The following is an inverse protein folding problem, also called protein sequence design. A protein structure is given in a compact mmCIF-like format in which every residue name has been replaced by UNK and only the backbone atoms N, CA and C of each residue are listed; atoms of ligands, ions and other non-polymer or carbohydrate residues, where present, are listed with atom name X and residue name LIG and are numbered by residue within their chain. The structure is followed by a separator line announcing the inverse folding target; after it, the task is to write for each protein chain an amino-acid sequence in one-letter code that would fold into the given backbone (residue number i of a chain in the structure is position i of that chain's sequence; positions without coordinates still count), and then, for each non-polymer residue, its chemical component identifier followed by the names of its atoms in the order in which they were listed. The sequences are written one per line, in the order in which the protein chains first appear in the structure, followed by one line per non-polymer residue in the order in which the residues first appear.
data_IF_702527277265
#
_entry.id   IF_702527277265
#
_cell.length_a   1.000
_cell.length_b   1.000
_cell.length_c   1.000
_cell.angle_alpha   90.00
_cell.angle_beta   90.00
_cell.angle_gamma   90.00
#
_symmetry.space_group_name_H-M   'P 1'
#
loop_
_entity.id
_entity.type
_entity.pdbx_description
1 polymer ?
#
# COMPACT_ATOMS: atom_id res chain seq x y z
N UNK A 1 -32.01 -4.00 -3.91
CA UNK A 1 -30.96 -3.23 -4.97
C UNK A 1 -29.97 -2.50 -3.86
N UNK A 2 -28.90 -2.73 -4.20
CA UNK A 2 -27.52 -1.80 -3.24
C UNK A 2 -28.16 -0.16 -2.90
N UNK A 3 -27.97 0.04 -1.97
CA UNK A 3 -28.47 1.68 -1.37
C UNK A 3 -27.29 1.77 -0.72
N UNK A 4 -26.52 2.49 -0.56
CA UNK A 4 -25.79 3.52 0.39
C UNK A 4 -26.01 4.62 1.06
N UNK A 5 -26.33 4.52 2.37
CA UNK A 5 -26.83 5.21 3.17
C UNK A 5 -25.82 5.68 3.95
N UNK A 6 -24.88 4.63 4.68
CA UNK A 6 -24.09 5.12 5.55
C UNK A 6 -22.38 4.27 4.04
N UNK A 7 -21.58 5.43 4.80
CA UNK A 7 -20.83 5.41 3.71
C UNK A 7 -19.52 4.21 4.47
N UNK A 8 -19.68 4.29 5.37
CA UNK A 8 -18.70 2.88 5.95
C UNK A 8 -19.22 1.45 5.87
N UNK A 9 -20.24 1.39 4.95
CA UNK A 9 -20.90 -0.02 4.46
C UNK A 9 -20.48 -0.17 2.73
N UNK A 10 -19.30 1.02 2.41
CA UNK A 10 -19.18 0.57 1.06
C UNK A 10 -17.32 0.46 1.08
N UNK A 11 -17.18 -0.73 0.48
CA UNK A 11 -15.59 -0.87 0.54
C UNK A 11 -14.59 -0.43 -0.70
N UNK A 12 -15.86 0.61 -2.06
CA UNK A 12 -15.53 0.81 -2.90
C UNK A 12 -14.89 -0.54 -4.06
N UNK A 13 -15.02 -1.42 -3.75
CA UNK A 13 -14.18 -2.74 -4.94
C UNK A 13 -14.90 -3.20 -6.74
N UNK A 14 -15.95 -2.13 -6.71
CA UNK A 14 -17.37 -1.99 -7.72
C UNK A 14 -17.41 -3.15 -8.15
N UNK A 15 -17.60 -4.38 -7.64
CA UNK A 15 -18.56 -5.31 -7.86
C UNK A 15 -19.64 -5.24 -8.14
N UNK A 16 -20.96 -4.56 -7.46
CA UNK A 16 -21.95 -4.36 -7.98
C UNK A 16 -22.10 -3.98 -9.05
N UNK A 17 -21.14 -2.82 -9.92
CA UNK A 17 -21.27 -2.06 -11.11
C UNK A 17 -21.18 -2.93 -12.11
N UNK A 18 -19.88 -3.96 -11.91
CA UNK A 18 -19.83 -4.98 -12.76
C UNK A 18 -20.08 -6.29 -13.05
N UNK A 19 -21.44 -6.67 -12.07
CA UNK A 19 -22.36 -7.75 -12.00
C UNK A 19 -23.51 -7.03 -12.26
N UNK A 20 -23.52 -5.77 -12.75
CA UNK A 20 -25.33 -5.39 -13.07
C UNK A 20 -25.41 -5.51 -14.30
N UNK A 21 -26.03 -6.34 -14.70
CA UNK A 21 -26.71 -7.01 -16.26
C UNK A 21 -27.57 -6.04 -16.94
N UNK A 22 -28.21 -4.94 -16.32
CA UNK A 22 -28.39 -3.54 -16.85
C UNK A 22 -27.75 -2.37 -17.06
N UNK A 23 -26.38 -3.03 -16.62
CA UNK A 23 -25.19 -1.63 -15.90
C UNK A 23 -26.06 -0.24 -15.86
N UNK A 24 -27.08 -0.48 -14.65
CA UNK A 24 -27.80 0.75 -14.38
C UNK A 24 -26.72 1.27 -12.70
N UNK A 25 -25.92 0.80 -12.83
CA UNK A 25 -25.22 1.30 -11.53
C UNK A 25 -23.69 2.13 -11.81
N UNK A 26 -23.76 3.32 -11.55
CA UNK A 26 -22.49 3.80 -11.86
C UNK A 26 -21.35 4.67 -10.49
N UNK A 27 -20.22 4.61 -10.40
CA UNK A 27 -19.59 5.15 -9.12
C UNK A 27 -19.55 6.96 -9.40
N UNK A 28 -20.17 7.36 -7.78
CA UNK A 28 -20.32 8.85 -8.12
C UNK A 28 -19.04 9.07 -7.04
N UNK A 29 -18.60 10.35 -6.78
CA UNK A 29 -17.58 10.90 -5.84
C UNK A 29 -18.21 11.26 -4.99
N UNK A 30 -18.01 11.53 -3.35
CA UNK A 30 -18.37 12.53 -2.50
C UNK A 30 -17.35 13.43 -2.34
N UNK A 31 -17.88 14.12 -1.47
CA UNK A 31 -16.80 15.40 -0.97
C UNK A 31 -15.75 15.15 -0.25
N UNK A 32 -15.33 14.24 0.14
CA UNK A 32 -14.12 13.66 0.72
C UNK A 32 -13.20 12.75 -0.43
N UNK A 33 -13.76 12.58 -1.46
CA UNK A 33 -13.29 12.28 -3.08
C UNK A 33 -13.12 10.39 -2.78
N UNK A 34 -14.25 9.82 -2.46
CA UNK A 34 -14.63 8.64 -2.60
C UNK A 34 -15.43 8.32 -3.27
N UNK A 35 -15.64 7.26 -4.27
CA UNK A 35 -16.55 6.80 -5.20
C UNK A 35 -17.20 6.25 -5.14
N UNK A 36 -18.85 6.01 -4.53
CA UNK A 36 -19.94 5.30 -4.09
C UNK A 36 -20.84 4.76 -5.31
N UNK A 37 -21.38 3.93 -5.54
CA UNK A 37 -22.44 3.40 -6.55
C UNK A 37 -23.41 3.76 -5.94
N UNK A 38 -24.65 4.56 -7.26
CA UNK A 38 -25.74 5.34 -7.55
C UNK A 38 -26.41 4.33 -8.71
N UNK A 39 -27.76 4.01 -7.90
CA UNK A 39 -28.39 3.13 -8.48
C UNK A 39 -29.73 3.63 -9.89
N UNK A 40 -29.55 3.92 -11.07
CA UNK A 40 -30.50 4.39 -11.99
C UNK A 40 -31.62 3.09 -11.68
N UNK A 41 -32.88 3.95 -10.43
CA UNK A 41 -33.95 2.84 -10.49
C UNK A 41 -35.07 2.91 -11.83
N UNK A 42 -34.93 3.56 -12.39
CA UNK A 42 -35.61 3.52 -14.03
C UNK A 42 -35.29 2.18 -14.67
N UNK A 43 -33.79 1.95 -14.99
CA UNK A 43 -33.08 0.96 -15.30
C UNK A 43 -33.20 -0.36 -14.72
N UNK A 44 -33.27 -0.17 -13.33
CA UNK A 44 -33.04 -1.49 -12.50
C UNK A 44 -34.46 -2.36 -12.87
N UNK A 45 -33.60 -3.33 -12.39
CA UNK A 45 -35.39 -5.03 -12.87
C UNK A 45 -34.83 -5.31 -11.71
N UNK A 46 -34.43 -5.03 -10.13
CA UNK A 46 -34.31 -5.33 -9.07
C UNK A 46 -34.18 -6.90 -8.80
N UNK A 47 -33.36 -6.82 -9.63
CA UNK A 47 -32.98 -9.13 -9.65
C UNK A 47 -31.82 -9.27 -8.35
N UNK A 48 -31.69 -8.42 -7.10
CA UNK A 48 -30.55 -8.52 -5.92
C UNK A 48 -29.20 -8.86 -6.32
N UNK A 49 -28.35 -8.67 -7.48
CA UNK A 49 -27.64 -8.98 -7.81
C UNK A 49 -26.46 -8.52 -7.14
N UNK A 50 -26.45 -7.10 -7.27
CA UNK A 50 -25.26 -5.90 -6.55
C UNK A 50 -25.15 -6.62 -5.02
N UNK A 51 -26.35 -6.72 -4.46
CA UNK A 51 -26.48 -7.04 -2.85
C UNK A 51 -25.65 -8.37 -2.98
N UNK A 52 -25.83 -9.35 -4.05
CA UNK A 52 -25.53 -10.69 -3.42
C UNK A 52 -23.70 -10.89 -3.94
N UNK A 53 -23.75 -9.59 -4.92
CA UNK A 53 -21.91 -9.72 -5.02
C UNK A 53 -21.04 -8.76 -3.84
N UNK A 54 -22.14 -8.24 -2.61
CA UNK A 54 -21.21 -6.82 -1.86
C UNK A 54 -20.57 -7.92 -0.72
N UNK A 55 -19.41 -7.72 -0.70
CA UNK A 55 -18.56 -8.62 0.21
C UNK A 55 -18.63 -7.87 2.16
N UNK A 56 -19.40 -6.40 1.83
CA UNK A 56 -20.18 -6.05 3.33
C UNK A 56 -21.07 -6.80 3.74
N UNK A 57 -21.93 -6.84 2.56
CA UNK A 57 -23.67 -7.84 2.89
C UNK A 57 -23.20 -9.00 3.37
N UNK A 58 -22.06 -9.52 2.98
CA UNK A 58 -22.04 -11.33 2.84
C UNK A 58 -20.20 -11.22 2.64
N UNK A 59 -19.99 -11.61 4.07
CA UNK A 59 -18.60 -11.89 4.28
C UNK A 59 -18.61 -13.32 4.96
N UNK A 60 -17.63 -14.04 4.96
CA UNK A 60 -17.32 -16.12 5.12
C UNK A 60 -16.61 -16.01 6.33
N UNK A 61 -16.87 -17.22 6.55
CA UNK A 61 -15.29 -17.40 7.97
C UNK A 61 -14.11 -17.47 7.45
N UNK A 62 -13.51 -16.23 8.37
CA UNK A 62 -12.02 -16.10 7.98
C UNK A 62 -11.29 -17.44 7.93
N UNK A 63 -10.04 -16.81 7.24
CA UNK A 63 -9.33 -18.12 6.53
C UNK A 63 -7.64 -17.85 7.68
N UNK A 64 -7.72 -19.19 8.60
CA UNK A 64 -6.09 -19.23 9.36
C UNK A 64 -5.59 -19.44 8.47
N UNK A 65 -4.09 -18.83 8.59
CA UNK A 65 -2.92 -19.29 7.52
C UNK A 65 -2.73 -20.41 8.00
N UNK A 66 -2.08 -21.40 7.41
CA UNK A 66 -1.41 -22.82 7.07
C UNK A 66 0.02 -22.29 7.50
N UNK A 67 0.80 -21.03 7.01
CA UNK A 67 2.01 -20.55 7.43
C UNK A 67 2.06 -19.39 7.65
N UNK A 68 3.17 -18.91 7.82
CA UNK A 68 3.64 -17.47 8.35
C UNK A 68 5.32 -17.44 8.47
N UNK A 69 5.42 -17.05 7.45
CA UNK A 69 6.86 -16.95 6.38
C UNK A 69 7.30 -15.71 6.12
N UNK A 70 8.87 -15.81 6.97
CA UNK A 70 9.30 -14.18 6.64
C UNK A 70 10.45 -15.05 5.23
N UNK A 71 10.26 -13.86 4.49
CA UNK A 71 10.73 -13.99 2.71
C UNK A 71 11.59 -13.03 1.92
N UNK A 72 12.48 -13.42 1.02
CA UNK A 72 12.96 -12.55 0.39
C UNK A 72 13.49 -13.35 -0.85
N UNK A 73 12.84 -12.51 -1.92
CA UNK A 73 13.10 -12.76 -3.24
C UNK A 73 14.71 -12.82 -3.24
N UNK A 74 14.94 -13.71 -4.41
CA UNK A 74 16.58 -14.26 -4.40
C UNK A 74 17.20 -13.35 -5.26
N UNK A 75 16.29 -12.84 -6.66
CA UNK A 75 16.64 -11.90 -6.92
C UNK A 75 16.50 -10.45 -6.40
N UNK A 76 18.30 -9.55 -5.93
CA UNK A 76 18.00 -8.58 -5.29
C UNK A 76 17.81 -7.32 -6.07
N UNK A 77 17.41 -7.09 -7.43
CA UNK A 77 17.17 -6.44 -8.56
C UNK A 77 15.71 -6.12 -8.12
N UNK A 78 15.26 -7.32 -8.75
CA UNK A 78 13.49 -7.42 -8.43
C UNK A 78 13.13 -6.86 -7.13
N UNK A 79 14.28 -7.24 -5.77
CA UNK A 79 14.19 -7.07 -4.50
C UNK A 79 13.75 -5.37 -3.88
N UNK A 80 15.28 -4.51 -4.96
CA UNK A 80 15.33 -3.38 -4.33
C UNK A 80 14.20 -2.56 -5.14
N UNK A 81 13.58 -2.99 -6.17
CA UNK A 81 12.20 -2.32 -6.89
C UNK A 81 11.22 -2.91 -6.14
N UNK A 82 11.09 -3.86 -5.62
CA UNK A 82 9.84 -4.17 -4.79
C UNK A 82 9.77 -3.36 -3.25
N UNK A 83 8.61 -3.14 -2.87
CA UNK A 83 7.93 -2.35 -1.16
C UNK A 83 9.17 -3.27 -0.20
N UNK A 84 9.11 -4.62 -0.49
CA UNK A 84 9.73 -5.68 1.23
C UNK A 84 10.15 -6.63 0.14
N UNK A 85 10.13 -7.54 0.39
CA UNK A 85 10.75 -9.47 0.28
C UNK A 85 10.48 -9.69 -1.10
N UNK A 86 9.63 -8.58 -1.93
CA UNK A 86 9.71 -8.98 -3.61
C UNK A 86 9.19 -10.38 -4.04
N UNK A 87 8.20 -10.64 -2.98
CA UNK A 87 6.98 -11.81 -3.57
C UNK A 87 5.75 -11.76 -4.58
N UNK A 88 5.50 -10.72 -4.99
CA UNK A 88 4.25 -10.41 -5.88
C UNK A 88 5.07 -10.52 -7.49
N UNK A 89 6.60 -9.92 -7.69
CA UNK A 89 7.23 -10.28 -8.98
C UNK A 89 7.58 -11.85 -8.81
N UNK A 90 7.66 -12.13 -7.72
CA UNK A 90 8.48 -13.45 -8.12
C UNK A 90 6.92 -14.74 -8.72
N UNK A 91 5.89 -14.49 -7.88
CA UNK A 91 4.65 -14.85 -8.34
C UNK A 91 4.53 -14.71 -9.73
N UNK A 92 4.11 -13.42 -9.88
CA UNK A 92 3.58 -13.14 -11.15
C UNK A 92 4.76 -13.92 -12.58
N UNK A 93 6.32 -13.57 -12.23
CA UNK A 93 7.11 -13.98 -13.61
C UNK A 93 6.65 -15.72 -13.65
N UNK A 94 6.46 -16.59 -12.44
CA UNK A 94 6.14 -17.92 -12.40
C UNK A 94 4.55 -18.19 -13.23
N UNK A 95 3.84 -16.93 -13.30
CA UNK A 95 2.34 -16.85 -14.12
C UNK A 95 2.41 -17.00 -14.97
N UNK A 96 3.24 -15.97 -15.80
CA UNK A 96 3.98 -15.74 -16.98
C UNK A 96 4.11 -16.37 -17.82
N UNK A 97 5.28 -16.82 -16.80
CA UNK A 97 5.98 -18.83 -17.66
C UNK A 97 4.94 -19.99 -17.71
N UNK A 98 4.13 -20.29 -17.39
CA UNK A 98 2.89 -20.45 -16.97
C UNK A 98 1.83 -20.38 -18.35
N UNK A 99 1.91 -19.07 -19.14
CA UNK A 99 1.48 -18.50 -20.10
C UNK A 99 -0.19 -18.06 -19.79
N UNK A 100 -0.11 -17.53 -18.00
CA UNK A 100 -1.19 -17.15 -17.67
C UNK A 100 -0.72 -15.33 -17.87
N UNK A 101 -1.91 -14.75 -16.61
CA UNK A 101 -2.43 -13.16 -16.94
C UNK A 101 -2.66 -12.56 -15.40
N UNK A 102 -1.50 -11.59 -15.37
CA UNK A 102 -1.36 -11.06 -14.20
C UNK A 102 -2.02 -9.85 -13.80
N UNK A 103 -3.04 -9.43 -12.61
CA UNK A 103 -3.54 -8.32 -12.71
C UNK A 103 -3.09 -7.62 -10.97
N UNK A 104 -2.92 -6.48 -11.73
CA UNK A 104 -2.35 -5.27 -10.54
C UNK A 104 -2.57 -4.05 -10.65
N UNK A 105 -1.97 -3.27 -9.74
CA UNK A 105 -2.25 -1.47 -9.83
C UNK A 105 -1.16 -1.04 -10.40
N UNK A 106 -1.61 -0.31 -11.40
CA UNK A 106 -0.85 0.57 -11.95
C UNK A 106 -1.01 2.08 -11.98
N UNK A 107 -0.41 3.23 -12.11
CA UNK A 107 -0.92 4.74 -12.14
C UNK A 107 -1.36 4.81 -13.40
N UNK A 108 -2.40 5.65 -14.18
CA UNK A 108 -2.97 6.21 -14.78
C UNK A 108 -2.44 7.33 -15.12
N UNK A 109 -3.01 8.19 -16.26
CA UNK A 109 -2.47 9.07 -17.11
C UNK A 109 -2.54 10.64 -15.99
N UNK A 110 -3.28 10.30 -14.88
CA UNK A 110 -3.70 11.51 -13.72
C UNK A 110 -2.44 11.63 -12.56
N UNK A 111 -2.05 10.22 -12.61
CA UNK A 111 -1.41 9.53 -11.68
C UNK A 111 -2.43 8.98 -10.25
N UNK A 112 -3.59 8.74 -10.48
CA UNK A 112 -4.17 7.82 -9.79
C UNK A 112 -4.78 6.30 -9.72
N UNK A 113 -4.49 5.99 -9.71
CA UNK A 113 -4.51 4.04 -9.49
C UNK A 113 -5.44 3.42 -9.77
N UNK A 114 -5.61 2.36 -11.01
CA UNK A 114 -6.28 1.56 -11.90
C UNK A 114 -6.03 0.11 -11.67
N UNK A 115 -6.64 -0.66 -11.92
CA UNK A 115 -6.55 -2.31 -11.51
C UNK A 115 -6.10 -2.13 -13.35
N UNK A 116 -5.09 -3.19 -13.77
CA UNK A 116 -5.10 -3.30 -14.91
C UNK A 116 -4.29 -4.96 -15.44
N UNK A 117 -4.05 -5.44 -16.27
CA UNK A 117 -3.47 -6.51 -16.84
C UNK A 117 -2.47 -6.81 -18.01
N UNK A 118 -1.36 -8.24 -17.37
CA UNK A 118 -0.57 -8.12 -18.43
C UNK A 118 -0.22 -9.41 -18.39
N UNK A 119 0.04 -9.77 -19.94
CA UNK A 119 1.19 -11.41 -20.60
C UNK A 119 2.27 -11.26 -20.53
N UNK A 120 3.21 -9.99 -20.00
CA UNK A 120 4.83 -9.73 -20.05
C UNK A 120 5.29 -9.40 -18.91
N UNK A 121 6.64 -9.85 -18.66
CA UNK A 121 6.92 -9.41 -17.46
C UNK A 121 6.80 -7.69 -17.48
N UNK A 122 7.37 -6.96 -18.55
CA UNK A 122 7.64 -5.85 -18.81
C UNK A 122 6.71 -5.11 -18.36
N UNK A 123 5.22 -5.61 -18.48
CA UNK A 123 3.83 -5.00 -18.27
C UNK A 123 3.35 -5.11 -16.75
N UNK A 124 4.10 -6.14 -16.28
CA UNK A 124 4.14 -6.37 -14.81
C UNK A 124 4.87 -5.19 -13.73
N UNK A 125 6.10 -4.76 -14.56
CA UNK A 125 6.79 -3.97 -13.72
C UNK A 125 6.51 -2.41 -13.66
N UNK A 126 5.33 -2.02 -14.04
CA UNK A 126 4.80 -0.84 -13.43
C UNK A 126 3.73 -1.28 -12.36
N UNK A 127 3.34 -2.48 -12.10
CA UNK A 127 2.48 -3.29 -11.18
C UNK A 127 3.28 -3.36 -9.65
N UNK A 128 4.24 -3.45 -9.82
CA UNK A 128 5.22 -3.19 -8.64
C UNK A 128 5.26 -2.41 -7.50
N UNK A 129 5.75 -2.05 -6.78
CA UNK A 129 5.52 -1.12 -5.52
C UNK A 129 4.52 -0.44 -4.80
N UNK A 130 4.28 -0.29 -3.98
CA UNK A 130 2.83 -0.13 -3.22
C UNK A 130 2.65 1.32 -3.44
N UNK A 131 1.54 1.47 -3.88
CA UNK A 131 0.90 2.72 -4.51
C UNK A 131 0.08 3.14 -3.15
N UNK A 132 -0.35 3.94 -2.34
CA UNK A 132 -0.73 4.51 -1.10
C UNK A 132 -2.26 5.12 -1.47
N UNK A 133 -3.12 5.14 -2.34
CA UNK A 133 -3.80 5.73 -3.11
C UNK A 133 -5.21 4.56 -3.17
N UNK A 134 -6.28 4.51 -3.09
CA UNK A 134 -7.77 3.67 -3.61
C UNK A 134 -7.22 3.44 -5.17
N UNK A 135 -7.18 1.95 -5.43
CA UNK A 135 -7.09 1.92 -6.87
C UNK A 135 -8.70 1.17 -7.88
N UNK A 136 -9.00 1.86 -8.77
CA UNK A 136 -10.14 1.75 -9.58
C UNK A 136 -10.18 0.44 -9.98
N UNK A 137 -10.91 -0.33 -10.04
CA UNK A 137 -10.96 -1.55 -10.42
C UNK A 137 -11.19 -1.62 -12.10
N UNK A 138 -12.26 -0.92 -12.40
CA UNK A 138 -12.50 -0.72 -14.05
C UNK A 138 -13.30 -1.90 -14.74
N UNK A 139 -12.50 -2.71 -15.77
CA UNK A 139 -13.04 -3.81 -16.19
C UNK A 139 -12.67 -4.88 -15.34
N UNK A 140 -11.42 -4.85 -14.32
CA UNK A 140 -10.78 -5.91 -14.09
C UNK A 140 -11.47 -7.10 -13.30
N UNK A 141 -12.46 -7.35 -13.03
CA UNK A 141 -13.09 -8.06 -12.96
C UNK A 141 -13.59 -9.03 -13.80
N UNK A 142 -14.27 -8.23 -14.50
CA UNK A 142 -14.91 -8.87 -15.99
C UNK A 142 -13.49 -9.61 -16.73
N UNK A 143 -12.32 -9.07 -17.03
CA UNK A 143 -11.22 -9.14 -17.85
C UNK A 143 -11.04 -10.67 -16.94
N UNK A 144 -10.75 -10.28 -15.86
CA UNK A 144 -10.14 -11.88 -14.60
C UNK A 144 -11.43 -12.89 -14.94
N UNK A 145 -12.48 -12.85 -15.06
CA UNK A 145 -13.78 -13.62 -15.54
C UNK A 145 -13.64 -14.31 -16.65
N UNK A 146 -13.05 -13.44 -17.66
CA UNK A 146 -12.68 -14.10 -18.63
C UNK A 146 -11.75 -14.91 -19.41
N UNK A 147 -10.77 -14.59 -18.49
CA UNK A 147 -9.36 -15.28 -18.68
C UNK A 147 -9.87 -16.74 -18.09
N UNK A 148 -10.27 -16.53 -16.95
CA UNK A 148 -10.49 -17.95 -15.73
C UNK A 148 -11.62 -18.78 -16.68
N UNK A 149 -12.41 -18.21 -17.61
CA UNK A 149 -13.15 -19.09 -18.82
C UNK A 149 -12.72 -19.70 -19.63
N UNK A 150 -11.83 -19.16 -20.31
CA UNK A 150 -10.56 -19.48 -21.52
C UNK A 150 -9.44 -20.64 -20.77
N UNK A 151 -9.76 -20.99 -19.12
CA UNK A 151 -8.79 -21.85 -18.94
C UNK A 151 -7.36 -21.38 -18.41
N UNK A 152 -7.14 -20.16 -18.87
CA UNK A 152 -5.92 -19.46 -18.37
C UNK A 152 -5.65 -18.79 -17.19
N UNK A 153 -4.85 -19.73 -17.09
CA UNK A 153 -4.29 -18.60 -15.54
C UNK A 153 -4.45 -17.42 -15.20
N UNK A 154 -4.85 -16.94 -13.76
CA UNK A 154 -5.12 -15.65 -13.52
C UNK A 154 -4.08 -15.55 -12.15
N UNK A 155 -3.45 -14.64 -11.69
CA UNK A 155 -2.99 -13.78 -10.92
C UNK A 155 -3.82 -12.40 -10.28
N UNK A 156 -4.24 -12.61 -9.40
CA UNK A 156 -5.30 -11.15 -9.28
C UNK A 156 -4.61 -10.55 -8.06
N UNK A 157 -3.93 -9.90 -8.08
CA UNK A 157 -3.42 -9.04 -6.32
C UNK A 157 -4.09 -7.51 -6.86
N UNK A 158 -4.42 -7.36 -5.19
CA UNK A 158 -5.52 -6.65 -4.73
C UNK A 158 -5.51 -6.25 -3.27
N UNK A 159 -6.29 -5.13 -2.73
CA UNK A 159 -6.61 -4.89 -1.05
C UNK A 159 -7.55 -6.56 -0.87
N UNK A 160 -7.54 -6.44 0.49
CA UNK A 160 -8.44 -7.47 0.90
C UNK A 160 -9.98 -7.17 0.42
N UNK A 161 -10.42 -6.12 0.31
CA UNK A 161 -11.66 -5.67 0.02
C UNK A 161 -12.13 -5.62 -1.70
N UNK A 162 -10.77 -5.77 -2.44
CA UNK A 162 -10.94 -6.30 -3.76
C UNK A 162 -11.26 -7.78 -4.07
N UNK A 163 -10.28 -8.38 -3.55
CA UNK A 163 -10.68 -9.94 -3.52
C UNK A 163 -11.47 -10.32 -2.98
N UNK A 164 -11.96 -9.87 -1.76
CA UNK A 164 -13.20 -10.44 -1.09
C UNK A 164 -14.20 -9.88 -2.70
N UNK A 165 -14.43 -8.83 -3.31
CA UNK A 165 -15.08 -8.12 -3.71
C UNK A 165 -15.10 -9.72 -5.63
N UNK A 166 -13.76 -10.01 -5.61
CA UNK A 166 -13.37 -10.56 -6.92
C UNK A 166 -14.24 -11.78 -6.91
N UNK A 167 -13.67 -12.84 -5.93
CA UNK A 167 -14.33 -13.98 -5.48
C UNK A 167 -16.11 -13.79 -5.27
N UNK A 168 -16.50 -12.80 -4.74
CA UNK A 168 -17.89 -12.76 -4.63
C UNK A 168 -18.54 -12.36 -6.02
N UNK A 169 -17.84 -11.60 -7.10
CA UNK A 169 -18.34 -11.44 -8.45
C UNK A 169 -18.18 -12.69 -9.42
N UNK A 170 -17.56 -13.97 -8.86
CA UNK A 170 -17.09 -14.82 -9.60
C UNK A 170 -18.00 -15.50 -9.51
N UNK A 171 -18.73 -16.10 -8.25
CA UNK A 171 -19.64 -16.61 -7.67
C UNK A 171 -19.75 -17.49 -7.64
N UNK A 172 -18.22 -18.32 -7.68
CA UNK A 172 -17.86 -19.91 -7.76
C UNK A 172 -16.25 -19.45 -7.72
N UNK A 173 -15.58 -21.03 -7.29
CA UNK A 173 -14.25 -20.99 -7.35
C UNK A 173 -13.60 -21.54 -8.54
N UNK A 174 -12.64 -20.79 -8.52
CA UNK A 174 -11.69 -20.92 -9.99
C UNK A 174 -10.31 -21.42 -9.99
N UNK A 175 -9.83 -22.75 -10.07
CA UNK A 175 -8.55 -23.75 -9.66
C UNK A 175 -7.90 -22.84 -10.17
N UNK A 176 -7.66 -22.04 -11.26
CA UNK A 176 -6.83 -21.63 -12.47
C UNK A 176 -6.63 -19.85 -12.01
N UNK A 177 -7.51 -19.79 -10.77
CA UNK A 177 -7.04 -18.15 -10.29
C UNK A 177 -6.23 -18.38 -8.93
N UNK A 178 -5.01 -17.61 -8.72
CA UNK A 178 -4.47 -17.35 -7.75
C UNK A 178 -4.90 -15.97 -7.43
N UNK A 179 -5.44 -15.65 -6.18
CA UNK A 179 -5.39 -14.63 -5.42
C UNK A 179 -4.88 -14.12 -4.49
N UNK A 180 -4.31 -12.68 -4.36
CA UNK A 180 -3.07 -12.45 -3.83
C UNK A 180 -3.89 -10.93 -3.06
N UNK A 181 -3.59 -11.12 -1.78
CA UNK A 181 -4.06 -9.60 -0.85
C UNK A 181 -2.96 -9.49 -0.21
N UNK A 182 -2.64 -8.07 0.42
CA UNK A 182 -1.75 -7.63 1.10
C UNK A 182 -2.12 -7.24 2.19
N UNK A 183 -1.80 -7.35 3.59
CA UNK A 183 -1.84 -6.35 4.97
C UNK A 183 -2.50 -4.94 4.73
N UNK A 184 -3.31 -4.61 4.76
CA UNK A 184 -3.74 -3.51 4.52
C UNK A 184 -3.61 -2.61 5.33
N UNK A 185 -3.04 -1.30 5.66
CA UNK A 185 -3.31 -0.39 6.65
C UNK A 185 -5.10 0.14 6.72
N UNK A 186 -5.07 0.73 5.24
CA UNK A 186 -6.34 1.22 5.01
C UNK A 186 -5.74 1.95 3.83
N UNK A 187 -7.18 2.64 2.87
CA UNK A 187 -6.66 3.38 1.24
C UNK A 187 -7.49 5.05 1.88
N UNK A 188 -6.28 6.05 1.27
CA UNK A 188 -6.65 7.45 1.57
C UNK A 188 -7.69 8.20 0.78
N UNK A 189 -8.11 8.88 0.62
CA UNK A 189 -8.49 9.79 -0.02
C UNK A 189 -8.01 9.93 -1.93
N UNK A 190 -8.99 9.15 -3.04
CA UNK A 190 -8.28 9.80 -3.69
C UNK A 190 -8.27 11.47 -3.97
N UNK A 191 -9.39 12.17 -3.65
CA UNK A 191 -9.64 13.84 -3.94
C UNK A 191 -8.56 14.74 -2.97
N UNK A 192 -8.22 14.29 -1.97
CA UNK A 192 -6.61 14.49 -1.29
C UNK A 192 -5.58 14.28 -1.69
N UNK A 193 -5.25 12.96 -2.60
CA UNK A 193 -4.09 13.09 -3.14
C UNK A 193 -4.09 13.86 -4.19
N UNK A 194 -5.32 13.91 -4.92
CA UNK A 194 -5.06 14.66 -6.08
C UNK A 194 -4.71 16.24 -6.08
N UNK A 195 -5.30 16.88 -4.68
CA UNK A 195 -5.36 18.39 -4.31
C UNK A 195 -3.44 18.04 -3.62
N UNK A 196 -3.36 17.46 -3.15
CA UNK A 196 -1.50 16.86 -2.40
C UNK A 196 -0.62 17.20 -3.71
N UNK A 197 -0.73 16.31 -5.00
CA UNK A 197 0.26 16.21 -6.09
C UNK A 197 -0.08 17.71 -6.65
N UNK A 198 -1.21 17.97 -7.19
CA UNK A 198 -1.27 19.58 -7.80
C UNK A 198 -0.64 20.37 -7.21
N UNK A 199 -0.70 20.68 -5.53
CA UNK A 199 -0.16 21.80 -4.46
C UNK A 199 1.05 21.45 -4.86
N UNK A 200 2.03 20.72 -4.52
CA UNK A 200 3.34 19.72 -5.19
C UNK A 200 3.51 20.12 -6.49
N UNK A 201 3.18 19.93 -7.43
CA UNK A 201 3.50 20.26 -8.77
C UNK A 201 3.79 21.98 -8.73
N UNK A 202 2.34 22.35 -8.09
CA UNK A 202 2.40 24.30 -7.96
C UNK A 202 4.02 24.87 -7.26
N UNK A 203 4.01 24.05 -6.43
CA UNK A 203 5.60 24.68 -5.57
C UNK A 203 6.73 24.46 -6.62
N UNK A 204 7.20 23.20 -7.04
CA UNK A 204 7.55 22.77 -7.85
C UNK A 204 8.52 23.93 -9.22
N UNK A 205 7.01 24.50 -9.66
CA UNK A 205 6.87 25.89 -10.36
C UNK A 205 7.48 26.71 -9.96
N UNK A 206 7.24 27.05 -9.14
CA UNK A 206 7.18 28.48 -8.40
C UNK A 206 8.75 28.71 -7.61
N UNK A 207 9.26 27.40 -6.64
CA UNK A 207 10.62 26.87 -6.57
C UNK A 207 11.75 27.50 -7.42
N UNK A 208 11.36 26.64 -9.12
CA UNK A 208 12.25 26.83 -10.02
C UNK A 208 12.13 28.22 -10.61
N UNK A 209 11.19 29.05 -10.80
CA UNK A 209 10.95 30.66 -10.58
C UNK A 209 11.85 31.06 -9.90
N UNK A 210 11.86 31.18 -8.74
CA UNK A 210 12.59 31.96 -7.90
C UNK A 210 14.37 31.59 -7.89
N UNK A 211 14.56 29.88 -8.20
CA UNK A 211 15.85 30.49 -8.38
C UNK A 211 16.35 30.67 -9.26
N UNK A 212 15.92 30.75 -11.13
CA UNK A 212 16.43 31.54 -12.34
C UNK A 212 16.34 32.78 -12.17
N UNK A 213 16.25 33.58 -11.08
CA UNK A 213 15.98 34.73 -11.01
C UNK A 213 15.55 35.97 -11.67
N UNK A 214 15.27 37.52 -11.70
CA UNK A 214 14.23 38.41 -11.99
C UNK A 214 14.68 38.19 -13.36
N UNK A 215 15.59 38.05 -14.16
CA UNK A 215 16.43 38.36 -15.49
C UNK A 215 16.06 37.75 -16.12
N UNK A 216 16.06 36.90 -16.22
CA UNK A 216 16.16 36.00 -17.09
C UNK A 216 14.50 35.59 -17.63
N UNK A 217 14.29 36.20 -18.82
CA UNK A 217 13.02 35.85 -19.69
C UNK A 217 12.93 34.72 -20.63
N UNK A 218 13.03 33.50 -20.16
CA UNK A 218 12.90 32.16 -20.94
C UNK A 218 11.80 31.64 -20.61
N UNK A 219 10.82 31.47 -22.03
CA UNK A 219 9.19 30.92 -22.09
C UNK A 219 9.36 29.43 -21.81
N UNK A 220 10.38 28.74 -21.50
CA UNK A 220 10.64 28.00 -21.49
C UNK A 220 10.52 27.36 -19.66
N UNK A 221 11.04 28.59 -18.45
CA UNK A 221 9.93 28.15 -17.70
C UNK A 221 9.14 28.12 -17.05
N UNK A 222 8.09 28.07 -17.78
CA UNK A 222 6.80 28.29 -18.11
C UNK A 222 6.29 26.77 -18.31
N UNK A 223 7.15 26.05 -18.48
CA UNK A 223 6.78 24.53 -19.13
C UNK A 223 6.93 23.71 -17.59
N UNK A 224 5.58 22.80 -17.47
CA UNK A 224 5.67 21.84 -16.45
C UNK A 224 6.33 20.78 -16.53
N UNK A 225 7.39 20.41 -15.28
CA UNK A 225 8.02 18.54 -15.94
C UNK A 225 7.00 17.97 -15.24
N UNK A 226 6.81 16.92 -16.50
CA UNK A 226 5.84 16.07 -16.85
C UNK A 226 6.59 15.02 -15.85
N UNK A 227 5.51 14.78 -14.84
CA UNK A 227 5.97 13.36 -14.30
C UNK A 227 5.51 11.99 -14.75
N UNK A 228 6.83 11.65 -14.89
CA UNK A 228 7.09 9.93 -15.01
C UNK A 228 7.23 9.15 -14.72
N UNK A 229 7.35 9.45 -13.15
CA UNK A 229 7.20 7.76 -12.00
C UNK A 229 6.90 8.76 -10.51
N UNK A 230 5.75 7.94 -9.98
CA UNK A 230 5.77 8.39 -8.29
C UNK A 230 6.31 6.70 -7.42
N UNK A 231 7.12 6.95 -6.53
CA UNK A 231 7.80 5.46 -5.86
C UNK A 231 7.48 5.95 -4.27
N UNK A 232 6.23 5.04 -3.66
CA UNK A 232 6.06 5.76 -2.38
C UNK A 232 7.18 5.07 -0.85
N UNK A 233 8.08 3.84 -1.73
CA UNK A 233 9.20 3.29 -1.01
C UNK A 233 10.44 2.70 -2.21
N UNK A 234 10.83 3.74 -2.73
CA UNK A 234 12.18 4.16 -3.20
C UNK A 234 13.26 3.97 -1.93
N UNK A 235 14.15 2.78 -2.40
CA UNK A 235 15.16 2.02 -1.16
C UNK A 235 16.17 2.51 -1.55
N UNK A 236 16.75 3.24 -3.17
CA UNK A 236 18.16 3.13 -3.50
C UNK A 236 18.85 3.99 -2.78
N UNK A 237 18.51 5.03 -2.64
CA UNK A 237 19.89 5.93 -1.72
C UNK A 237 19.36 5.73 0.12
N UNK A 238 18.32 5.12 0.13
CA UNK A 238 18.71 4.85 1.96
C UNK A 238 17.94 3.40 2.74
N UNK A 239 18.25 2.68 2.18
CA UNK A 239 17.76 1.05 2.40
C UNK A 239 16.40 1.15 2.42
N UNK A 240 15.50 0.06 3.30
CA UNK A 240 14.36 -0.31 3.41
C UNK A 240 13.91 0.51 5.00
N UNK A 241 14.98 0.53 5.37
CA UNK A 241 14.41 1.37 7.36
C UNK A 241 14.38 2.48 6.90
N UNK A 242 14.92 3.16 5.89
CA UNK A 242 14.69 4.81 5.50
C UNK A 242 14.11 5.02 4.22
N UNK A 243 12.97 4.27 3.74
CA UNK A 243 12.67 4.39 2.10
C UNK A 243 12.29 5.78 2.33
N UNK A 244 11.87 6.07 0.75
CA UNK A 244 11.84 7.58 0.27
C UNK A 244 10.66 7.14 -0.19
N UNK A 245 9.42 8.47 -0.38
CA UNK A 245 8.58 8.99 -1.72
C UNK A 245 9.49 9.96 -2.14
N UNK A 246 9.06 9.36 -3.15
CA UNK A 246 10.08 9.81 -4.58
C UNK A 246 9.06 9.97 -6.00
N UNK A 247 9.26 11.54 -6.15
CA UNK A 247 8.43 12.03 -7.75
C UNK A 247 9.51 11.67 -8.73
N UNK A 248 9.37 11.33 -10.03
CA UNK A 248 10.89 11.17 -10.93
C UNK A 248 9.75 12.21 -12.44
N UNK A 249 10.63 12.93 -13.13
CA UNK A 249 10.28 14.09 -13.63
C UNK A 249 10.74 14.03 -15.03
N UNK A 250 10.61 13.99 -16.15
CA UNK A 250 11.68 14.68 -17.30
C UNK A 250 11.05 16.89 -17.66
N UNK A 251 12.58 16.94 -17.77
CA UNK A 251 12.30 18.56 -18.00
C UNK A 251 12.55 18.68 -19.58
N UNK A 252 11.63 19.92 -20.02
CA UNK A 252 11.93 20.38 -21.82
C UNK A 252 13.28 20.12 -22.13
N UNK A 253 14.18 20.94 -21.19
CA UNK A 253 15.86 20.86 -21.65
C UNK A 253 16.52 19.59 -21.42
N UNK A 254 15.88 18.42 -20.79
CA UNK A 254 16.86 17.13 -21.08
C UNK A 254 15.78 15.72 -20.63
N UNK A 255 15.25 15.92 -21.80
CA UNK A 255 14.14 14.83 -22.33
C UNK A 255 14.50 13.62 -21.58
N UNK A 256 16.27 13.34 -22.18
CA UNK A 256 16.86 11.78 -22.09
C UNK A 256 16.99 11.54 -21.00
N UNK A 257 17.15 12.39 -19.93
CA UNK A 257 17.48 12.12 -18.55
C UNK A 257 16.09 12.45 -17.44
N UNK A 258 15.61 10.94 -16.94
CA UNK A 258 14.87 10.93 -15.21
C UNK A 258 15.41 11.92 -14.25
N UNK A 259 14.99 12.98 -14.02
CA UNK A 259 15.49 13.12 -12.66
C UNK A 259 14.58 13.35 -11.74
N UNK A 260 14.71 13.47 -10.41
CA UNK A 260 14.60 13.39 -8.95
C UNK A 260 13.68 14.78 -9.12
N UNK A 261 12.36 15.25 -8.95
CA UNK A 261 11.72 15.80 -8.61
C UNK A 261 11.67 16.12 -7.06
N UNK A 262 10.80 15.57 -6.37
CA UNK A 262 10.93 15.25 -5.25
C UNK A 262 11.37 14.50 -4.16
N UNK A 263 12.20 14.01 -3.37
CA UNK A 263 12.56 13.36 -2.31
C UNK A 263 12.54 13.25 -1.25
N UNK A 264 11.18 12.69 -0.31
CA UNK A 264 11.19 12.64 1.16
C UNK A 264 11.44 11.71 1.81
N UNK A 265 11.91 11.84 3.04
CA UNK A 265 11.94 10.29 4.08
C UNK A 265 10.42 10.31 4.21
N UNK A 266 9.77 9.08 3.56
CA UNK A 266 8.67 8.58 3.28
C UNK A 266 7.53 9.11 4.79
N UNK A 267 7.89 8.89 5.93
CA UNK A 267 7.26 8.89 7.14
C UNK A 267 7.07 10.88 7.62
N UNK A 268 7.89 11.16 6.67
CA UNK A 268 7.95 13.01 6.71
C UNK A 268 7.35 13.67 5.64
N UNK A 269 6.98 12.80 4.53
CA UNK A 269 5.97 13.62 3.44
C UNK A 269 4.95 13.83 4.42
N UNK A 270 4.17 15.01 3.77
CA UNK A 270 2.75 15.36 4.53
C UNK A 270 1.80 14.36 3.94
N UNK A 271 1.82 13.80 2.86
CA UNK A 271 0.64 12.68 2.69
C UNK A 271 0.34 11.62 3.53
N UNK A 272 1.96 11.60 3.46
CA UNK A 272 2.10 10.22 4.35
C UNK A 272 1.69 10.22 5.86
N UNK A 273 2.55 11.37 6.18
CA UNK A 273 2.00 11.72 7.55
C UNK A 273 0.60 11.48 8.04
N UNK A 274 -0.18 12.27 7.21
CA UNK A 274 -1.93 12.31 7.34
C UNK A 274 -2.44 11.19 6.92
N UNK A 275 -2.09 10.15 6.03
CA UNK A 275 -2.66 8.60 5.74
C UNK A 275 -2.20 8.17 7.04
N UNK A 276 -0.86 7.95 7.46
CA UNK A 276 -0.51 6.94 8.58
C UNK A 276 -1.05 7.56 10.07
N UNK A 277 -1.37 8.71 9.92
CA UNK A 277 -2.43 9.24 11.28
C UNK A 277 -3.75 9.15 11.15
N UNK A 278 -4.19 8.19 10.13
CA UNK A 278 -5.85 7.35 9.67
C UNK A 278 -6.44 9.09 10.06
N UNK A 279 -6.39 10.01 9.32
CA UNK A 279 -7.02 11.44 8.85
C UNK A 279 -8.04 10.85 8.03
N UNK A 280 -7.49 10.90 6.77
CA UNK A 280 -8.10 10.90 5.27
C UNK A 280 -7.89 9.43 4.93
N UNK A 281 -8.36 8.55 5.78
CA UNK A 281 -8.52 6.85 5.36
C UNK A 281 -10.44 6.68 4.78
N UNK A 282 -10.45 6.00 3.74
CA UNK A 282 -12.09 5.71 3.30
C UNK A 282 -12.44 4.86 5.01
N UNK A 283 -14.17 5.79 4.65
CA UNK A 283 -14.72 5.23 5.97
C UNK A 283 -14.66 4.18 6.56
N UNK A 284 -15.22 3.05 5.51
CA UNK A 284 -15.25 1.58 5.73
C UNK A 284 -13.93 1.15 5.91
N UNK A 285 -12.95 1.61 6.10
CA UNK A 285 -11.31 1.19 6.57
C UNK A 285 -11.27 1.64 8.16
N UNK A 286 -12.14 2.16 8.65
CA UNK A 286 -12.19 2.30 10.17
C UNK A 286 -12.92 1.27 10.95
N UNK A 287 -13.64 0.25 10.26
CA UNK A 287 -14.17 -0.91 10.61
C UNK A 287 -14.17 -1.40 9.73
N UNK A 288 -13.03 -2.26 9.18
CA UNK A 288 -12.47 -2.86 7.98
C UNK A 288 -13.19 -4.77 8.03
N UNK A 289 -14.26 -5.05 7.50
CA UNK A 289 -14.80 -6.29 7.46
C UNK A 289 -13.95 -7.00 6.73
N UNK A 290 -13.12 -7.08 5.64
CA UNK A 290 -12.35 -8.18 4.58
C UNK A 290 -11.14 -8.07 5.29
N UNK A 291 -10.37 -7.77 6.24
CA UNK A 291 -8.97 -8.75 6.57
C UNK A 291 -9.04 -9.75 7.29
N UNK A 292 -7.46 -9.95 7.66
CA UNK A 292 -7.14 -11.05 8.52
C UNK A 292 -8.10 -12.27 8.08
N UNK A 293 -7.80 -12.88 6.65
CA UNK A 293 -8.65 -14.31 6.37
C UNK A 293 -9.68 -13.98 5.47
N UNK A 294 -10.90 -12.83 5.93
CA UNK A 294 -12.27 -12.87 5.10
C UNK A 294 -12.06 -12.79 4.03
N UNK A 295 -11.34 -12.22 3.37
CA UNK A 295 -10.68 -12.09 2.02
C UNK A 295 -11.04 -13.03 1.27
N UNK A 296 -10.36 -14.53 2.03
CA UNK A 296 -10.24 -16.09 1.24
C UNK A 296 -9.19 -16.02 -0.05
N UNK A 297 -8.35 -14.38 0.17
CA UNK A 297 -7.28 -15.19 -0.79
C UNK A 297 -6.00 -15.98 -0.67
N UNK A 298 -5.54 -16.44 -1.66
CA UNK A 298 -4.43 -18.22 -1.33
C UNK A 298 -3.37 -17.77 -0.91
N UNK A 299 -3.22 -16.45 -0.63
CA UNK A 299 -1.61 -15.56 -0.14
C UNK A 299 -2.03 -13.83 0.12
N UNK A 300 -1.31 -13.92 1.39
CA UNK A 300 -1.60 -12.23 2.01
C UNK A 300 0.12 -11.93 2.27
N UNK A 301 0.38 -10.95 0.98
CA UNK A 301 1.81 -10.90 1.46
C UNK A 301 2.02 -9.15 2.21
N UNK A 302 3.03 -8.91 3.10
CA UNK A 302 3.31 -7.67 3.95
C UNK A 302 4.82 -7.69 4.13
N UNK A 303 4.99 -6.61 4.50
CA UNK A 303 6.13 -5.79 5.26
C UNK A 303 6.37 -6.89 6.50
N UNK A 304 7.64 -7.66 6.57
CA UNK A 304 7.63 -8.29 7.98
C UNK A 304 8.58 -7.14 9.36
N UNK A 305 7.53 -6.74 9.86
CA UNK A 305 7.81 -5.32 10.78
C UNK A 305 8.07 -6.38 11.39
N UNK A 306 9.72 -5.48 12.03
CA UNK A 306 10.12 -6.21 13.40
C UNK A 306 10.80 -7.07 13.22
N UNK A 307 11.59 -7.58 11.65
CA UNK A 307 12.58 -8.56 11.85
C UNK A 307 13.75 -8.66 12.16
N UNK A 308 14.42 -7.30 12.73
CA UNK A 308 14.99 -6.68 13.15
C UNK A 308 15.53 -7.62 14.51
N UNK A 309 14.28 -7.63 14.97
CA UNK A 309 14.69 -8.29 16.30
C UNK A 309 14.33 -9.29 16.49
N UNK A 310 13.27 -9.98 15.46
CA UNK A 310 12.87 -11.86 15.67
C UNK A 310 13.64 -12.57 15.09
N UNK A 311 14.49 -11.82 13.34
CA UNK A 311 15.28 -12.60 13.25
C UNK A 311 16.52 -11.79 12.62
N UNK A 312 17.14 -11.40 13.14
CA UNK A 312 18.30 -10.42 12.94
C UNK A 312 19.78 -10.51 12.09
N UNK A 313 19.34 -12.06 12.04
CA UNK A 313 20.67 -12.55 10.77
C UNK A 313 19.90 -12.70 9.37
N UNK A 314 18.50 -12.69 9.43
CA UNK A 314 18.24 -12.86 8.15
C UNK A 314 17.64 -11.13 7.58
N UNK A 315 17.56 -10.17 8.53
CA UNK A 315 17.27 -8.89 8.15
C UNK A 315 18.90 -7.83 7.23
N UNK A 316 18.95 -8.05 6.11
CA UNK A 316 19.64 -7.23 5.14
C UNK A 316 19.32 -5.74 4.66
N UNK A 317 18.39 -5.10 5.57
CA UNK A 317 18.34 -3.76 4.71
C UNK A 317 17.21 -3.76 3.60
N UNK A 318 17.37 -4.51 2.95
CA UNK A 318 16.52 -4.53 1.37
C UNK A 318 15.43 -4.88 1.35
N UNK A 319 15.23 -5.02 2.35
CA UNK A 319 13.05 -5.59 2.77
C UNK A 319 12.87 -6.57 2.87
N UNK A 320 12.40 -7.22 4.22
CA UNK A 320 11.58 -8.47 4.45
C UNK A 320 10.29 -8.67 3.84
N UNK A 321 9.72 -9.26 3.31
CA UNK A 321 8.59 -9.78 3.19
C UNK A 321 7.76 -10.70 4.31
N UNK A 322 6.87 -10.51 4.84
CA UNK A 322 5.94 -11.64 5.58
C UNK A 322 5.06 -12.07 4.51
N UNK A 323 4.64 -13.54 4.43
CA UNK A 323 3.61 -13.98 3.37
C UNK A 323 3.10 -14.76 4.34
N UNK A 324 1.53 -14.72 4.40
CA UNK A 324 0.31 -15.72 5.07
C UNK A 324 0.06 -16.52 4.18
N UNK A 325 0.45 -18.02 4.06
CA UNK A 325 -0.45 -19.03 3.51
C UNK A 325 -1.78 -19.26 3.72
N UNK A 326 -2.76 -18.84 2.70
CA UNK A 326 -3.90 -18.88 3.43
C UNK A 326 -4.75 -20.63 3.16
N UNK A 327 -4.13 -21.15 1.78
CA UNK A 327 -4.84 -22.30 0.76
C UNK A 327 -3.51 -23.50 0.50
N UNK A 328 -3.81 -24.13 0.10
CA UNK A 328 -3.33 -25.36 -0.78
C UNK A 328 -2.46 -24.95 -1.86
N UNK A 329 -3.53 -23.80 -2.78
CA UNK A 329 -3.09 -23.73 -4.05
C UNK A 329 -2.01 -22.26 -3.51
N UNK A 330 -1.59 -21.67 -2.81
CA UNK A 330 -0.58 -20.64 -2.24
C UNK A 330 0.26 -21.82 -1.48
N UNK A 331 0.30 -22.82 -0.77
CA UNK A 331 1.45 -23.60 -0.62
C UNK A 331 2.14 -23.98 -1.84
N UNK A 332 1.22 -24.50 -2.70
CA UNK A 332 1.74 -25.07 -3.95
C UNK A 332 2.42 -24.60 -4.35
N UNK A 333 1.81 -23.26 -5.42
CA UNK A 333 2.65 -22.04 -6.12
C UNK A 333 4.25 -21.18 -5.08
N UNK A 334 4.02 -21.13 -4.04
CA UNK A 334 4.62 -20.82 -3.36
C UNK A 334 6.01 -21.52 -3.56
N UNK A 335 6.03 -22.83 -3.54
CA UNK A 335 7.05 -24.25 -3.64
C UNK A 335 7.98 -23.83 -4.43
N UNK A 336 7.55 -23.29 -5.68
CA UNK A 336 8.01 -22.83 -7.07
C UNK A 336 8.81 -21.98 -7.30
N UNK A 337 8.52 -21.08 -6.78
CA UNK A 337 9.43 -19.72 -6.25
C UNK A 337 10.59 -19.71 -5.74
N UNK A 338 11.97 -19.08 -6.24
CA UNK A 338 13.24 -19.01 -6.00
C UNK A 338 13.39 -17.56 -4.43
N UNK A 339 12.95 -18.22 -3.84
CA UNK A 339 12.56 -17.24 -2.54
C UNK A 339 13.02 -17.90 -1.37
N UNK A 340 14.23 -17.40 -0.19
CA UNK A 340 14.51 -17.74 0.74
C UNK A 340 13.19 -17.28 1.82
N UNK A 341 12.84 -18.54 2.73
CA UNK A 341 12.24 -18.48 3.17
C UNK A 341 12.81 -19.18 5.05
N UNK A 342 11.50 -18.35 5.88
CA UNK A 342 12.08 -18.94 7.41
C UNK A 342 10.66 -19.08 8.06
N UNK A 343 10.45 -20.03 8.92
CA UNK A 343 9.14 -19.65 9.43
C UNK A 343 8.91 -18.82 10.60
N UNK A 344 7.60 -18.04 10.81
CA UNK A 344 7.35 -17.64 12.04
C UNK A 344 6.10 -18.06 12.30
N UNK A 345 5.46 -17.24 13.55
CA UNK A 345 4.06 -17.70 14.39
C UNK A 345 3.46 -16.02 13.49
N UNK A 346 1.89 -16.63 13.99
CA UNK A 346 0.97 -15.75 13.42
C UNK A 346 1.05 -14.53 15.17
N UNK A 347 1.45 -14.93 16.17
CA UNK A 347 1.44 -14.32 17.27
C UNK A 347 2.31 -13.58 17.22
N UNK A 348 4.00 -14.00 16.15
CA UNK A 348 4.75 -12.85 16.49
C UNK A 348 5.22 -11.33 15.76
N UNK A 349 3.87 -11.63 14.33
CA UNK A 349 3.89 -10.68 13.67
C UNK A 349 2.74 -10.00 13.98
N UNK A 350 1.55 -10.38 14.29
CA UNK A 350 0.45 -10.06 14.71
C UNK A 350 0.31 -8.34 15.33
N UNK A 351 1.20 -8.25 16.59
CA UNK A 351 1.40 -7.08 17.74
C UNK A 351 2.19 -6.12 16.98
N UNK A 352 3.08 -6.66 15.44
CA UNK A 352 4.23 -5.96 14.96
C UNK A 352 3.64 -5.15 13.89
N UNK A 353 2.52 -5.50 13.37
CA UNK A 353 1.97 -5.22 12.06
C UNK A 353 0.39 -4.59 11.53
N UNK A 354 0.52 -3.10 12.04
CA UNK A 354 -0.15 -2.69 12.04
C UNK A 354 -1.74 -2.74 10.87
N UNK A 355 -0.98 -3.44 9.78
CA UNK A 355 -2.61 -3.85 8.64
C UNK A 355 -3.01 -5.43 9.86
N UNK A 356 -2.87 -6.01 10.26
CA UNK A 356 -3.64 -7.21 11.11
C UNK A 356 -5.32 -5.94 11.58
N UNK A 357 -4.86 -4.87 12.07
CA UNK A 357 -5.95 -3.90 12.91
C UNK A 357 -7.41 -3.58 11.89
N UNK A 358 -8.04 -4.42 12.12
CA UNK A 358 -9.44 -4.25 11.63
C UNK A 358 -10.35 -3.06 12.02
N UNK A 359 -10.41 -2.97 13.22
CA UNK A 359 -10.82 -1.38 13.83
C UNK A 359 -9.54 -0.43 14.07
N UNK A 360 -9.90 0.86 13.86
CA UNK A 360 -9.35 1.58 13.48
C UNK A 360 -10.05 3.07 14.46
N UNK A 361 -9.80 3.56 15.62
CA UNK A 361 -10.40 5.08 15.64
C UNK A 361 -9.81 6.16 14.98
N UNK A 362 -10.78 6.98 13.68
CA UNK A 362 -10.64 7.83 13.05
C UNK A 362 -10.01 8.96 14.14
N UNK A 363 -8.91 9.80 13.22
CA UNK A 363 -7.85 10.82 14.12
C UNK A 363 -9.39 12.06 14.60
N UNK A 364 -8.94 12.16 15.17
CA UNK A 364 -9.80 12.98 16.37
C UNK A 364 -10.12 14.44 15.62
N UNK A 365 -9.16 14.58 14.80
CA UNK A 365 -9.21 16.06 13.87
C UNK A 365 -9.62 15.39 12.48
N UNK A 366 -10.26 14.44 12.41
CA UNK A 366 -10.72 14.39 11.09
C UNK A 366 -12.19 15.08 10.30
N UNK A 367 -12.50 15.54 11.17
CA UNK A 367 -13.86 16.41 10.73
C UNK A 367 -13.26 17.38 10.77
N UNK A 368 -12.10 18.36 11.20
CA UNK A 368 -11.75 19.11 11.27
C UNK A 368 -10.97 19.54 9.32
N UNK A 369 -10.49 18.56 9.07
CA UNK A 369 -9.33 18.36 8.13
C UNK A 369 -10.35 18.16 6.71
N UNK A 370 -11.40 17.50 7.00
CA UNK A 370 -12.18 17.89 5.50
C UNK A 370 -13.20 19.28 5.47
N UNK A 371 -13.08 19.77 6.51
CA UNK A 371 -14.03 21.32 6.75
C UNK A 371 -12.98 22.56 6.50
N UNK A 372 -11.73 22.38 6.61
CA UNK A 372 -10.38 23.41 6.12
C UNK A 372 -10.09 22.99 4.65
N UNK A 373 -10.24 21.35 4.35
CA UNK A 373 -9.78 20.86 2.64
C UNK A 373 -10.88 21.05 1.81
N UNK A 374 -12.12 21.42 2.13
CA UNK A 374 -13.56 21.95 1.52
C UNK A 374 -13.50 23.45 1.44
N UNK A 375 -12.77 24.61 2.37
CA UNK A 375 -12.77 25.74 1.48
C UNK A 375 -11.27 25.99 1.02
N UNK A 376 -10.80 25.15 0.59
CA UNK A 376 -9.56 25.00 -0.13
C UNK A 376 -8.01 25.58 0.65
N UNK A 377 -8.03 25.31 1.52
CA UNK A 377 -6.84 25.34 2.72
C UNK A 377 -5.89 24.24 1.79
N UNK A 378 -4.33 23.88 2.15
CA UNK A 378 -3.00 23.30 1.17
C UNK A 378 -3.74 21.59 2.46
N UNK A 379 -3.21 20.58 1.74
CA UNK A 379 -3.27 19.42 2.39
C UNK A 379 -1.58 19.45 3.41
N UNK A 380 -0.56 20.26 2.96
CA UNK A 380 0.73 20.38 3.37
C UNK A 380 0.11 21.10 5.07
N UNK A 381 -0.56 22.43 5.41
CA UNK A 381 -0.96 23.49 5.83
C UNK A 381 -1.48 22.27 6.91
N UNK A 382 -2.46 21.99 6.40
CA UNK A 382 -3.65 21.39 7.69
C UNK A 382 -3.43 20.49 8.33
N UNK A 383 -2.11 18.84 7.53
CA UNK A 383 -1.79 18.56 8.01
C UNK A 383 -0.79 18.78 9.33
N UNK A 384 0.52 19.26 8.78
CA UNK A 384 1.19 19.88 9.59
C UNK A 384 0.66 21.03 10.75
N UNK A 385 -0.67 21.37 10.81
CA UNK A 385 -1.06 22.26 11.64
C UNK A 385 -1.54 21.17 12.84
N UNK A 386 -2.87 19.85 12.28
CA UNK A 386 -3.02 18.97 13.01
C UNK A 386 -2.31 18.13 13.76
N UNK A 387 -1.24 17.74 12.99
CA UNK A 387 -0.14 16.67 13.42
C UNK A 387 1.12 17.89 14.87
N UNK A 388 0.69 18.78 14.72
CA UNK A 388 1.76 19.82 15.30
C UNK A 388 2.30 19.52 16.44
N UNK A 389 3.23 18.71 16.57
CA UNK A 389 3.33 18.12 18.29
C UNK A 389 4.16 19.27 19.21
N UNK A 390 2.87 19.76 20.32
CA UNK A 390 3.79 21.40 20.76
C UNK A 390 4.98 21.16 21.66
N UNK A 391 5.42 22.45 20.98
CA UNK A 391 6.82 22.09 22.15
C UNK A 391 7.23 21.79 23.50
N UNK A 392 6.54 21.77 24.65
CA UNK A 392 6.64 21.12 25.52
C UNK A 392 6.35 19.54 25.46
N UNK A 393 5.90 19.00 24.23
CA UNK A 393 5.85 17.27 24.59
C UNK A 393 7.11 17.29 23.70
N UNK A 394 7.56 18.03 22.98
CA UNK A 394 9.37 17.83 22.10
C UNK A 394 9.99 17.74 23.47
N UNK A 395 10.01 18.61 23.92
CA UNK A 395 11.12 18.69 25.47
C UNK A 395 11.07 17.74 26.60
N UNK A 396 9.81 17.32 26.39
CA UNK A 396 9.62 15.89 27.51
C UNK A 396 10.04 14.67 26.58
N UNK A 397 10.23 14.39 25.45
CA UNK A 397 10.35 13.03 24.76
C UNK A 397 11.74 13.31 24.94
N UNK A 398 12.87 14.33 24.60
CA UNK A 398 14.23 14.39 24.97
C UNK A 398 14.44 14.14 26.01
N UNK A 399 13.77 14.89 27.28
CA UNK A 399 14.27 14.30 28.37
C UNK A 399 14.02 12.61 28.88
N UNK A 400 13.22 12.25 28.41
CA UNK A 400 12.76 10.71 28.37
C UNK A 400 13.78 9.96 27.71
N UNK A 401 13.91 10.17 26.35
CA UNK A 401 14.81 9.59 25.58
C UNK A 401 16.61 10.18 26.22
N UNK A 402 16.89 10.74 26.67
CA UNK A 402 18.04 10.99 27.19
C UNK A 402 18.37 10.85 28.83
N UNK A 403 17.20 10.40 29.75
CA UNK A 403 16.92 9.91 30.64
C UNK A 403 17.00 8.12 30.70
N UNK A 404 16.76 7.30 29.10
CA UNK A 404 16.67 6.22 28.98
C UNK A 404 18.04 5.84 28.53
N UNK A 405 18.55 7.03 27.85
CA UNK A 405 20.47 6.77 27.88
C UNK A 405 21.37 6.56 28.70
N UNK A 406 21.13 7.74 29.83
CA UNK A 406 21.52 7.41 31.13
C UNK A 406 20.98 6.28 31.73
N UNK A 407 20.20 6.02 31.69
CA UNK A 407 19.62 4.82 32.74
C UNK A 407 19.93 3.35 31.80
N UNK A 408 20.63 3.29 30.83
CA UNK A 408 20.81 2.22 30.15
C UNK A 408 22.64 2.13 29.81
N UNK A 409 23.06 3.69 29.74
CA UNK A 409 24.61 3.61 30.33
C UNK A 409 24.87 3.07 31.94
N UNK A 410 24.18 3.02 32.82
CA UNK A 410 24.40 2.84 34.38
C UNK A 410 24.23 1.46 34.41
N UNK A 411 23.78 0.53 33.22
CA UNK A 411 23.62 -0.82 33.78
C UNK A 411 25.22 -1.48 32.45
N UNK A 412 25.62 -0.89 31.97
CA UNK A 412 26.70 -1.07 31.23
C UNK A 412 27.75 -1.18 32.12
N UNK A 413 28.15 -0.31 33.70
CA UNK A 413 29.00 0.58 34.34
C UNK A 413 29.02 -0.78 35.52
N UNK A 414 28.36 -1.61 35.50
CA UNK A 414 28.26 -2.93 36.68
C UNK A 414 28.74 -4.31 35.89
N UNK A 415 29.80 -4.57 36.26
CA UNK A 415 30.34 -5.64 36.32
C UNK A 415 31.51 -5.72 36.82
N UNK A 416 31.72 -6.35 38.15
CA UNK A 416 32.52 -6.41 38.90
C UNK A 416 33.55 -7.26 38.33
N UNK A 417 35.15 -6.73 37.83
CA UNK A 417 36.12 -7.01 37.84
C UNK A 417 36.57 -8.30 38.95
N UNK A 418 36.31 -9.76 38.92
CA UNK A 418 36.77 -10.75 39.70
C UNK A 418 36.98 -12.24 38.83
N UNK A 419 38.40 -12.63 38.90
CA UNK A 419 38.95 -13.46 38.37
C UNK A 419 38.91 -14.11 37.13
N UNK A 420 40.67 -14.17 36.61
CA UNK A 420 41.73 -14.86 36.11
C UNK A 420 42.48 -14.07 35.29
N UNK A 421 43.90 -14.73 36.66
CA UNK A 421 45.03 -15.13 35.28
C UNK A 421 46.06 -15.45 36.54
N UNK A 422 46.42 -16.71 36.39
CA UNK A 422 47.39 -17.90 37.20
C UNK A 422 48.69 -17.74 36.29
N UNK A 423 50.00 -18.19 36.76
CA UNK A 423 50.90 -18.61 36.27
C UNK A 423 51.94 -17.33 35.63
N UNK A 424 52.88 -16.65 37.04
CA UNK A 424 54.45 -16.79 36.16
C UNK A 424 55.32 -17.98 36.43
N UNK A 425 55.69 -18.34 35.42
CA UNK A 425 57.02 -19.07 35.14
C UNK A 425 58.01 -18.58 35.07
N UNK A 426 58.92 -18.36 35.87
CA UNK A 426 60.80 -18.43 35.59
C UNK A 426 61.55 -18.63 37.39
N UNK A 427 61.95 -19.52 37.52
CA UNK A 427 63.56 -20.02 37.91
C UNK A 427 63.49 -21.02 38.84
#
# INVERSE_FOLDING_TARGET
MIDITDKQSCCGCSSCVQKCPRQCISLHEDTEGFLYPVVDKGDCIDCGLCEKVCPLLHWGEALVPMEVLAVKNKNQEERIHSSSGGVFIALSRQIIMDGGVVFGAVYDENWEVRITYSETLDGVRPMMGSKYLQARVETGFADAERFLKQGRYVLFSGTPCQIAGLHKYLRKDYPNLLSVDFLCHGVPSPGVWRRYLKETMSDLQSARRAAAGKNTVFPSLNVMPTIVGIEFRDKTLHGWKKYSFVVRGKSAFNADKNSVLLSDIHRENPFMRGFLSDIYLRPSCYECKCKNGVSHSDLTIADFWGIDRLMPDFDDDKGIGLALVNTVKGKQIFKRLSIDIRLSALSDVVALNGGFKEYRQPHPARLVFFRRFAVGETVESIVEDILRVPLWRRVMRNIKTFCKMIINRKQLTIIPLFIRRSKKRDK
#
